data_IF_115365800004
#
_entry.id   IF_115365800004
#
_cell.length_a   1.000
_cell.length_b   1.000
_cell.length_c   1.000
_cell.angle_alpha   90.00
_cell.angle_beta   90.00
_cell.angle_gamma   90.00
#
_symmetry.space_group_name_H-M   'P 1'
#
loop_
_entity.id
_entity.type
_entity.pdbx_description
1 polymer ?
#
# COMPACT_ATOMS: atom_id res chain seq x y z
N UNK A 1 14.65 23.92 13.98
CA UNK A 1 13.35 24.31 13.27
C UNK A 1 13.21 24.77 11.96
N UNK A 2 13.20 23.87 10.95
CA UNK A 2 12.79 24.32 9.70
C UNK A 2 10.86 24.07 9.54
N UNK A 3 10.32 25.22 9.30
CA UNK A 3 8.89 25.06 8.94
C UNK A 3 8.91 24.91 7.52
N UNK A 4 8.87 23.55 6.82
CA UNK A 4 8.75 23.83 5.61
C UNK A 4 7.37 23.58 5.26
N UNK A 5 6.71 24.62 5.46
CA UNK A 5 5.33 25.15 4.87
C UNK A 5 4.52 24.29 4.22
N UNK A 6 3.72 22.99 4.42
CA UNK A 6 2.58 22.35 3.30
C UNK A 6 2.92 23.06 1.51
N UNK A 7 2.42 24.28 1.56
CA UNK A 7 2.66 25.28 0.40
C UNK A 7 3.83 24.73 -0.78
N UNK A 8 4.77 24.45 0.13
CA UNK A 8 6.00 24.60 -0.60
C UNK A 8 5.98 23.15 -1.41
N UNK A 9 5.57 21.61 -0.82
CA UNK A 9 5.14 20.32 -1.32
C UNK A 9 4.13 20.84 -2.46
N UNK A 10 3.15 21.43 -2.22
CA UNK A 10 1.92 21.81 -3.08
C UNK A 10 2.21 22.22 -4.51
N UNK A 11 3.50 23.04 -4.38
CA UNK A 11 4.20 23.79 -5.63
C UNK A 11 4.80 23.50 -6.42
N UNK A 12 5.88 22.25 -5.44
CA UNK A 12 6.38 21.60 -5.98
C UNK A 12 6.14 20.23 -7.16
N UNK A 13 4.84 20.07 -6.62
CA UNK A 13 4.01 18.95 -7.31
C UNK A 13 3.47 19.47 -8.66
N UNK A 14 2.55 20.37 -8.36
CA UNK A 14 2.14 21.55 -9.33
C UNK A 14 2.89 21.58 -10.65
N UNK A 15 4.33 22.27 -9.97
CA UNK A 15 5.31 22.34 -11.42
C UNK A 15 5.89 21.18 -12.05
N UNK A 16 6.13 19.95 -11.42
CA UNK A 16 6.52 18.56 -11.85
C UNK A 16 5.27 18.13 -13.17
N UNK A 17 3.86 18.45 -12.48
CA UNK A 17 2.36 18.38 -13.17
C UNK A 17 2.53 19.02 -14.48
N UNK A 18 2.91 20.27 -14.47
CA UNK A 18 2.92 21.21 -15.29
C UNK A 18 4.03 21.12 -16.91
N UNK A 19 4.91 20.18 -16.60
CA UNK A 19 6.08 20.22 -17.81
C UNK A 19 6.33 18.64 -18.00
N UNK A 20 4.83 17.90 -18.24
CA UNK A 20 5.12 16.71 -18.45
C UNK A 20 6.28 15.44 -17.99
N UNK A 21 6.07 16.27 -16.83
CA UNK A 21 7.07 14.96 -15.82
C UNK A 21 6.88 13.31 -16.25
N UNK A 22 7.74 12.33 -16.49
CA UNK A 22 7.42 11.57 -16.60
C UNK A 22 7.38 10.99 -14.75
N UNK A 23 6.55 10.20 -14.51
CA UNK A 23 6.66 9.20 -13.17
C UNK A 23 7.02 7.98 -13.17
N UNK A 24 8.19 7.30 -13.09
CA UNK A 24 8.73 6.31 -12.76
C UNK A 24 8.57 5.64 -11.63
N UNK A 25 7.65 4.73 -11.35
CA UNK A 25 8.08 3.23 -10.62
C UNK A 25 8.81 2.36 -10.56
N UNK A 26 9.50 2.13 -9.38
CA UNK A 26 10.63 1.02 -9.65
C UNK A 26 9.49 -0.29 -9.26
N UNK A 27 9.71 -1.27 -9.54
CA UNK A 27 9.41 -2.61 -9.64
C UNK A 27 10.47 -3.97 -9.24
N UNK A 28 10.22 -4.08 -8.33
CA UNK A 28 10.90 -5.49 -7.65
C UNK A 28 10.25 -6.90 -8.21
N UNK A 29 11.11 -7.62 -8.12
CA UNK A 29 10.89 -9.06 -8.04
C UNK A 29 11.49 -9.93 -7.39
N UNK A 30 11.00 -10.66 -6.37
CA UNK A 30 10.91 -11.29 -5.34
C UNK A 30 10.58 -13.08 -5.19
N UNK A 31 11.05 -13.84 -4.63
CA UNK A 31 10.92 -15.35 -4.87
C UNK A 31 10.27 -15.47 -3.61
N UNK A 32 8.73 -15.61 -3.01
CA UNK A 32 7.68 -15.89 -1.95
C UNK A 32 7.44 -17.30 -1.04
N UNK A 33 8.41 -17.92 -0.67
CA UNK A 33 7.90 -18.79 -0.14
C UNK A 33 6.13 -18.84 0.47
N UNK A 34 6.07 -17.62 0.91
CA UNK A 34 4.61 -17.85 1.76
C UNK A 34 3.57 -17.45 0.95
N UNK A 35 3.88 -17.58 -0.90
CA UNK A 35 2.35 -17.72 -1.61
C UNK A 35 2.35 -19.19 -1.37
N UNK A 36 1.01 -19.63 -1.82
CA UNK A 36 0.36 -21.04 -2.28
C UNK A 36 -0.23 -20.79 -3.90
N UNK A 37 0.59 -21.80 -4.80
CA UNK A 37 2.34 -22.30 -4.48
C UNK A 37 3.28 -21.23 -4.24
N UNK A 38 4.15 -21.18 -3.94
CA UNK A 38 5.53 -20.76 -3.49
C UNK A 38 6.05 -20.34 -4.85
N UNK A 39 6.34 -19.02 -5.68
CA UNK A 39 6.24 -18.22 -6.15
C UNK A 39 7.38 -17.13 -6.72
N UNK A 40 7.13 -16.65 -7.59
CA UNK A 40 7.71 -15.14 -7.68
C UNK A 40 6.91 -14.07 -7.86
N UNK A 41 6.78 -13.06 -7.54
CA UNK A 41 6.24 -11.90 -7.11
C UNK A 41 6.53 -10.27 -7.78
N UNK A 42 5.67 -9.68 -8.31
CA UNK A 42 6.09 -8.66 -8.85
C UNK A 42 5.47 -7.64 -7.77
N UNK A 43 6.06 -6.63 -7.34
CA UNK A 43 6.24 -5.36 -6.35
C UNK A 43 6.84 -4.19 -5.96
N UNK A 44 6.32 -3.27 -5.93
CA UNK A 44 6.52 -2.04 -5.36
C UNK A 44 6.98 -1.59 -4.23
N UNK A 45 7.97 -0.80 -3.64
CA UNK A 45 8.10 -0.40 -2.50
C UNK A 45 7.44 0.73 -2.31
N UNK A 46 6.28 1.20 -1.34
CA UNK A 46 5.92 2.70 -1.52
C UNK A 46 5.66 3.53 0.28
N UNK A 47 6.19 4.19 0.35
CA UNK A 47 5.99 4.78 1.33
C UNK A 47 4.19 5.63 1.70
N UNK A 48 3.24 4.61 2.48
CA UNK A 48 2.20 5.09 2.76
C UNK A 48 1.55 5.89 4.03
N UNK A 49 1.08 7.08 4.18
CA UNK A 49 1.23 7.33 5.88
C UNK A 49 2.77 6.52 6.72
N UNK A 50 3.24 7.03 6.19
CA UNK A 50 5.08 7.05 7.23
C UNK A 50 5.37 5.82 7.32
N UNK A 51 4.76 4.77 6.20
CA UNK A 51 4.50 3.27 6.73
C UNK A 51 4.74 3.24 5.27
N UNK A 52 6.27 1.80 5.08
CA UNK A 52 6.62 1.12 4.02
C UNK A 52 5.40 0.28 4.02
N UNK A 53 5.04 0.26 2.76
CA UNK A 53 4.29 -1.03 2.17
C UNK A 53 4.83 -1.59 0.77
N UNK A 54 5.00 -3.06 0.22
CA UNK A 54 5.24 -3.76 -0.26
C UNK A 54 3.83 -4.24 -1.13
N UNK A 55 3.48 -3.03 -2.34
CA UNK A 55 2.09 -3.50 -2.75
C UNK A 55 2.61 -4.25 -4.25
N UNK A 56 1.26 -5.43 -4.31
CA UNK A 56 1.05 -6.09 -5.20
C UNK A 56 1.11 -5.48 -6.61
N UNK A 57 1.97 -5.96 -7.64
CA UNK A 57 2.08 -5.26 -9.25
C UNK A 57 0.97 -6.04 -9.72
N UNK A 58 -0.32 -5.79 -10.24
CA UNK A 58 -1.39 -6.12 -11.16
C UNK A 58 -1.64 -5.44 -11.58
N UNK A 59 -1.01 -5.92 -13.24
CA UNK A 59 -1.90 -4.33 -14.16
C UNK A 59 -3.20 -4.61 -15.00
N UNK A 60 -4.34 -5.94 -14.04
CA UNK A 60 -5.18 -6.19 -14.60
C UNK A 60 -6.47 -5.04 -13.57
N UNK A 61 -5.84 -4.75 -12.36
CA UNK A 61 -6.62 -4.28 -11.54
C UNK A 61 -6.41 -2.53 -11.70
N UNK A 62 -7.66 -1.75 -11.14
CA UNK A 62 -7.64 -0.65 -11.33
C UNK A 62 -7.22 0.02 -9.79
N UNK A 63 -6.89 -0.56 -9.09
CA UNK A 63 -6.47 -0.70 -7.95
C UNK A 63 -5.46 -1.62 -7.20
N UNK A 64 -4.89 -0.79 -5.73
CA UNK A 64 -3.69 -1.52 -4.84
C UNK A 64 -4.45 -2.03 -4.09
N UNK A 65 -4.64 -3.12 -3.11
CA UNK A 65 -4.65 -3.87 -2.12
C UNK A 65 -4.11 -3.43 -1.02
N UNK A 66 -4.61 -3.29 0.24
CA UNK A 66 -3.85 -3.37 1.69
C UNK A 66 -4.13 -4.70 2.66
N UNK A 67 -3.50 -4.74 3.45
CA UNK A 67 -3.81 -5.81 4.44
C UNK A 67 -3.86 -4.97 5.81
N UNK A 68 -5.20 -5.10 6.14
CA UNK A 68 -5.25 -3.76 7.39
C UNK A 68 -4.96 -4.96 8.66
N UNK A 69 -3.94 -4.35 9.23
CA UNK A 69 -3.16 -5.11 10.61
C UNK A 69 -4.24 -5.44 11.46
N UNK A 70 -5.55 -4.56 11.66
CA UNK A 70 -6.49 -4.88 12.99
C UNK A 70 -7.68 -6.23 12.18
N UNK A 71 -7.55 -6.22 11.28
CA UNK A 71 -8.17 -7.18 10.77
C UNK A 71 -7.41 -8.91 10.40
N UNK A 72 -5.79 -8.14 9.47
CA UNK A 72 -5.15 -9.64 9.83
C UNK A 72 -5.04 -10.19 11.08
N UNK A 73 -4.98 -9.35 11.91
CA UNK A 73 -4.35 -9.93 13.22
C UNK A 73 -5.39 -10.17 14.30
N UNK A 74 -6.63 -10.21 14.04
CA UNK A 74 -8.28 -10.44 14.54
C UNK A 74 -8.42 -11.94 13.57
N UNK A 75 -8.09 -12.53 12.44
CA UNK A 75 -8.19 -13.13 12.05
C UNK A 75 -6.94 -14.44 12.20
N UNK A 76 -5.99 -14.36 12.51
CA UNK A 76 -4.70 -14.46 11.86
C UNK A 76 -3.73 -15.17 13.57
N UNK A 77 -3.90 -14.28 14.57
CA UNK A 77 -3.60 -13.65 15.90
C UNK A 77 -2.19 -12.43 16.04
N UNK A 78 -2.29 -11.94 16.99
CA UNK A 78 -1.59 -10.56 17.14
C UNK A 78 -0.28 -10.78 16.93
N UNK A 79 0.65 -10.05 16.06
CA UNK A 79 1.99 -10.14 15.39
C UNK A 79 2.05 -11.10 14.59
N UNK A 80 0.96 -11.67 13.81
CA UNK A 80 1.22 -12.17 12.53
C UNK A 80 1.41 -11.14 11.38
N UNK A 81 1.16 -9.76 11.43
CA UNK A 81 1.39 -8.51 10.61
C UNK A 81 3.15 -9.12 9.95
N UNK A 82 4.01 -8.87 11.11
CA UNK A 82 5.44 -9.04 11.16
C UNK A 82 5.94 -10.13 10.20
N UNK A 83 5.02 -11.01 9.51
CA UNK A 83 5.50 -12.27 9.21
C UNK A 83 5.18 -11.95 7.62
N UNK A 84 3.87 -11.46 7.00
CA UNK A 84 3.65 -10.60 5.91
C UNK A 84 4.78 -10.28 5.24
N UNK A 85 5.26 -10.39 4.17
CA UNK A 85 5.95 -9.88 2.70
C UNK A 85 5.37 -8.69 2.50
N UNK A 86 3.95 -8.77 1.86
CA UNK A 86 3.23 -7.23 1.74
C UNK A 86 3.35 -6.18 3.19
N UNK A 87 3.60 -6.69 4.08
CA UNK A 87 3.28 -5.93 5.02
C UNK A 87 1.96 -5.68 5.44
N UNK A 88 1.68 -5.15 6.94
CA UNK A 88 0.14 -4.93 6.99
C UNK A 88 0.40 -3.28 7.06
N UNK A 89 -1.07 -2.99 6.89
CA UNK A 89 -1.02 -1.43 6.90
C UNK A 89 -2.00 -0.93 8.04
N UNK A 90 -1.51 -0.15 9.05
CA UNK A 90 -2.27 0.26 9.94
C UNK A 90 -3.03 1.70 9.83
N UNK A 91 -4.13 1.92 9.80
CA UNK A 91 -4.75 3.26 9.63
C UNK A 91 -4.57 3.93 10.90
N UNK A 92 -4.09 5.81 10.25
CA UNK A 92 -3.83 6.40 11.21
C UNK A 92 -5.02 6.91 11.71
N UNK A 93 -5.77 7.21 10.96
CA UNK A 93 -7.18 7.42 11.62
C UNK A 93 -8.14 6.08 11.63
N UNK A 94 -9.22 6.01 12.65
CA UNK A 94 -10.14 4.69 12.22
C UNK A 94 -11.09 4.84 10.40
N UNK A 95 -10.36 3.91 9.89
CA UNK A 95 -10.86 3.20 8.60
C UNK A 95 -11.95 3.32 9.00
N UNK A 96 -12.97 4.16 7.95
CA UNK A 96 -14.59 3.11 7.60
C UNK A 96 -14.69 2.46 6.95
N UNK A 97 -13.95 1.06 7.27
CA UNK A 97 -14.53 0.23 5.75
C UNK A 97 -15.70 0.32 4.77
N UNK A 98 -15.40 1.65 4.14
CA UNK A 98 -16.45 1.12 2.89
C UNK A 98 -16.50 -0.82 2.27
N UNK A 99 -17.60 -1.29 2.25
CA UNK A 99 -17.92 -2.45 1.97
C UNK A 99 -18.11 -2.55 0.09
N UNK A 100 -16.37 -2.51 -0.40
CA UNK A 100 -16.79 -3.12 -1.87
C UNK A 100 -16.72 -4.58 -1.67
N UNK A 101 -17.94 -4.92 -1.94
CA UNK A 101 -18.21 -6.59 -2.60
C UNK A 101 -17.23 -6.72 -3.82
N UNK A 102 -16.08 -7.25 -3.22
CA UNK A 102 -15.45 -7.95 -4.74
C UNK A 102 -15.33 -9.56 -3.86
N UNK A 103 -15.80 -10.33 -4.80
CA UNK A 103 -15.86 -11.89 -4.89
C UNK A 103 -14.42 -12.79 -3.98
N UNK A 104 -13.72 -11.74 -3.41
CA UNK A 104 -12.39 -12.31 -2.81
C UNK A 104 -12.21 -11.95 -1.59
N UNK A 105 -12.19 -12.49 -0.49
CA UNK A 105 -11.68 -11.89 0.94
C UNK A 105 -11.03 -10.42 1.13
N UNK A 106 -10.81 -9.44 0.05
CA UNK A 106 -10.01 -8.51 0.32
C UNK A 106 -10.78 -7.16 0.39
N UNK A 107 -10.84 -7.26 1.76
CA UNK A 107 -11.77 -5.26 2.26
C UNK A 107 -10.98 -4.39 1.86
N UNK A 108 -11.07 -3.07 0.72
CA UNK A 108 -10.94 -2.08 0.40
C UNK A 108 -11.42 -1.23 1.68
N UNK A 109 -10.54 -0.39 2.17
CA UNK A 109 -10.84 0.29 3.35
C UNK A 109 -9.88 1.81 2.57
N UNK A 110 -10.89 2.57 2.22
CA UNK A 110 -10.17 4.00 1.61
C UNK A 110 -9.60 4.49 3.00
N UNK A 111 -8.55 5.06 3.40
CA UNK A 111 -8.22 6.07 4.23
C UNK A 111 -8.61 7.40 3.67
N UNK A 112 -9.87 8.26 4.38
CA UNK A 112 -10.37 9.19 3.72
C UNK A 112 -9.87 10.80 5.09
#
# INVERSE_FOLDING_TARGET
MHLFSALSILAAVLKKANAGGILRQEIERSFLESLEPPGFALYTAVAMDEQEQNLFVDTGAPYFLLILKSFYESKIGKGSCEKLFFKCYECPQPCKPTEHTVSWPVLFSICA
#
